data_IF_453421025122
#
_entry.id   IF_453421025122
#
_cell.length_a   1.000
_cell.length_b   1.000
_cell.length_c   1.000
_cell.angle_alpha   90.00
_cell.angle_beta   90.00
_cell.angle_gamma   90.00
#
_symmetry.space_group_name_H-M   'P 1'
#
loop_
_entity.id
_entity.type
_entity.pdbx_description
1 polymer ?
#
# COMPACT_ATOMS: atom_id res chain seq x y z
N UNK A 1 28.86 30.14 25.40
CA UNK A 1 27.62 29.60 26.31
C UNK A 1 26.40 30.20 25.67
N UNK A 2 26.25 31.24 25.46
CA UNK A 2 24.72 31.93 25.44
C UNK A 2 23.82 30.88 23.77
N UNK A 3 24.81 30.36 23.06
CA UNK A 3 24.00 29.39 22.27
C UNK A 3 24.20 28.18 21.96
N UNK A 4 24.89 27.85 23.93
CA UNK A 4 24.91 26.19 23.57
C UNK A 4 23.42 25.61 23.20
N UNK A 5 22.28 25.72 23.90
CA UNK A 5 20.96 25.50 23.51
C UNK A 5 20.55 25.10 21.89
N UNK A 6 21.38 25.66 20.95
CA UNK A 6 20.95 24.84 19.38
C UNK A 6 21.45 23.83 19.47
N UNK A 7 22.54 22.77 20.02
CA UNK A 7 22.87 21.73 20.10
C UNK A 7 22.39 21.00 21.33
N UNK A 8 22.18 21.84 22.32
CA UNK A 8 21.78 20.70 23.57
C UNK A 8 20.14 20.40 23.57
N UNK A 9 19.38 21.39 23.29
CA UNK A 9 18.02 20.86 22.69
C UNK A 9 17.75 20.36 22.21
N UNK A 10 17.79 20.01 20.96
CA UNK A 10 17.89 18.74 19.65
C UNK A 10 18.50 17.61 20.58
N UNK A 11 19.87 17.63 21.18
CA UNK A 11 20.56 16.40 21.53
C UNK A 11 19.65 15.99 22.87
N UNK A 12 19.20 16.65 23.68
CA UNK A 12 18.37 16.43 24.84
C UNK A 12 16.91 15.43 24.42
N UNK A 13 16.30 16.05 23.45
CA UNK A 13 15.14 15.54 22.83
C UNK A 13 15.18 14.17 21.92
N UNK A 14 16.53 14.21 21.31
CA UNK A 14 16.67 13.04 20.70
C UNK A 14 16.99 11.81 21.76
N UNK A 15 17.98 12.24 22.73
CA UNK A 15 18.22 11.04 23.72
C UNK A 15 16.94 11.00 24.62
N UNK A 16 16.35 11.56 24.76
CA UNK A 16 14.53 11.14 25.45
C UNK A 16 13.78 10.33 24.48
N UNK A 17 13.57 10.49 23.28
CA UNK A 17 13.33 9.84 22.10
C UNK A 17 13.72 8.60 22.39
N UNK A 18 14.95 8.66 22.41
CA UNK A 18 16.40 6.89 22.11
C UNK A 18 15.62 6.29 23.27
N UNK A 19 15.59 7.30 24.66
CA UNK A 19 15.65 6.16 25.71
C UNK A 19 14.23 5.23 25.99
N UNK A 20 13.40 6.50 25.72
CA UNK A 20 11.62 5.77 25.41
C UNK A 20 11.95 4.91 24.35
N UNK A 21 12.15 4.84 23.06
CA UNK A 21 11.70 3.97 21.86
C UNK A 21 12.80 4.05 20.73
N UNK A 22 13.15 4.78 20.47
CA UNK A 22 14.41 4.47 19.93
C UNK A 22 15.63 3.94 19.79
N UNK A 23 15.98 3.45 20.74
CA UNK A 23 16.62 1.98 21.00
C UNK A 23 16.10 0.90 20.33
N UNK A 24 14.70 0.40 21.11
CA UNK A 24 14.16 -0.88 19.92
C UNK A 24 13.74 -0.41 18.42
N UNK A 25 14.11 0.48 18.13
CA UNK A 25 13.75 1.02 16.48
C UNK A 25 15.04 0.31 15.32
N UNK A 26 14.77 -0.74 14.36
CA UNK A 26 15.24 -1.16 13.42
C UNK A 26 16.77 -0.13 12.81
N UNK A 27 17.72 -0.55 13.02
CA UNK A 27 18.89 0.01 12.75
C UNK A 27 19.70 -0.61 11.57
N UNK A 28 20.21 -0.44 10.26
CA UNK A 28 20.59 -0.16 8.96
C UNK A 28 21.84 0.24 9.43
N UNK A 29 22.80 0.50 10.65
CA UNK A 29 23.94 1.08 10.82
C UNK A 29 24.99 0.08 10.30
N UNK A 30 25.66 0.15 8.91
CA UNK A 30 26.74 -0.89 9.13
C UNK A 30 27.92 -0.40 8.56
N UNK A 31 29.21 -0.64 8.38
CA UNK A 31 30.19 -0.56 7.55
C UNK A 31 30.27 -0.75 6.44
N UNK A 32 29.23 -1.81 5.74
CA UNK A 32 28.83 -1.91 4.56
C UNK A 32 27.92 -0.80 3.67
N UNK A 33 27.32 -0.30 4.83
CA UNK A 33 26.49 1.07 4.65
C UNK A 33 27.26 2.13 4.69
N UNK A 34 28.45 2.70 5.52
CA UNK A 34 29.37 3.08 5.50
C UNK A 34 30.09 3.23 4.05
N UNK A 35 30.82 2.58 3.70
CA UNK A 35 31.17 2.69 2.41
C UNK A 35 30.81 2.75 1.62
N UNK A 36 29.23 2.68 1.43
CA UNK A 36 28.06 2.91 0.27
C UNK A 36 27.67 4.33 0.45
N UNK A 37 27.76 5.07 1.73
CA UNK A 37 27.08 6.36 2.13
C UNK A 37 27.90 7.57 0.71
N UNK A 38 28.86 7.58 0.23
CA UNK A 38 29.42 8.59 -0.65
C UNK A 38 28.40 7.98 -2.11
N UNK A 39 27.84 6.43 -2.59
CA UNK A 39 27.20 6.78 -3.52
C UNK A 39 26.14 7.20 -3.38
N UNK A 40 25.80 6.84 -2.30
CA UNK A 40 24.19 7.48 -1.83
C UNK A 40 23.91 8.61 -1.73
N UNK A 41 24.76 9.28 -1.47
CA UNK A 41 24.67 11.02 -1.50
C UNK A 41 24.08 11.48 -2.67
N UNK A 42 25.56 10.74 -4.03
CA UNK A 42 26.00 11.58 -5.10
C UNK A 42 24.29 10.68 -5.65
N UNK A 43 23.69 9.91 -5.84
CA UNK A 43 22.30 8.96 -6.09
C UNK A 43 21.09 9.54 -5.36
N UNK A 44 21.04 10.43 -4.29
CA UNK A 44 20.05 11.44 -3.72
C UNK A 44 19.84 12.66 -4.45
N UNK A 45 21.35 13.01 -4.29
CA UNK A 45 21.27 14.30 -5.12
C UNK A 45 20.65 14.60 -6.65
N UNK A 46 21.19 13.33 -7.28
CA UNK A 46 20.75 13.01 -8.83
C UNK A 46 19.02 13.24 -8.57
N UNK A 47 18.54 12.30 -7.45
CA UNK A 47 17.27 12.07 -7.74
C UNK A 47 16.57 13.16 -6.64
N UNK A 48 17.04 14.29 -6.16
CA UNK A 48 16.17 15.26 -5.42
C UNK A 48 16.57 16.58 -6.53
N UNK A 49 17.63 16.52 -7.51
CA UNK A 49 17.19 17.38 -8.79
C UNK A 49 16.08 17.11 -9.98
N UNK A 50 15.97 15.51 -10.52
CA UNK A 50 15.31 14.85 -11.10
C UNK A 50 13.70 15.37 -10.23
N UNK A 51 13.42 15.04 -8.93
CA UNK A 51 11.97 15.41 -8.66
C UNK A 51 12.01 17.02 -8.88
N UNK A 52 12.82 17.95 -8.39
CA UNK A 52 12.93 19.01 -8.51
C UNK A 52 12.26 19.11 -10.15
N UNK A 53 12.70 19.05 -11.26
CA UNK A 53 12.52 19.18 -12.52
C UNK A 53 11.73 18.50 -12.83
N UNK A 54 11.16 17.11 -12.68
CA UNK A 54 10.55 16.27 -13.07
C UNK A 54 10.81 15.48 -14.27
N UNK A 55 12.78 15.40 -14.12
CA UNK A 55 13.72 14.81 -14.99
C UNK A 55 13.47 12.86 -14.40
N UNK A 56 12.28 12.53 -13.89
CA UNK A 56 12.16 10.63 -13.84
C UNK A 56 12.04 10.02 -15.43
N UNK A 57 12.40 8.81 -15.38
CA UNK A 57 11.78 7.57 -15.93
C UNK A 57 10.23 7.24 -15.57
N UNK A 58 8.82 8.08 -16.34
CA UNK A 58 7.86 7.72 -16.01
C UNK A 58 7.34 6.88 -15.66
N UNK A 59 8.49 5.72 -16.23
CA UNK A 59 7.93 4.13 -16.33
C UNK A 59 8.19 3.25 -15.10
N UNK A 60 8.95 4.14 -14.31
CA UNK A 60 10.07 2.91 -13.12
C UNK A 60 10.58 3.92 -12.07
N UNK A 61 10.29 3.20 -10.98
CA UNK A 61 10.69 3.71 -9.86
C UNK A 61 12.09 3.33 -9.79
N UNK A 62 13.36 3.97 -10.38
CA UNK A 62 14.32 2.90 -10.69
C UNK A 62 15.55 3.18 -9.28
N UNK A 63 15.00 2.10 -8.28
CA UNK A 63 16.28 1.86 -7.41
C UNK A 63 17.84 1.98 -7.39
N UNK A 64 18.55 2.54 -8.71
CA UNK A 64 19.58 1.73 -9.12
C UNK A 64 20.61 2.92 -8.61
N UNK A 65 21.65 2.41 -8.14
CA UNK A 65 22.51 3.25 -7.62
C UNK A 65 23.33 4.47 -9.04
N UNK A 66 23.01 4.44 -10.27
CA UNK A 66 23.51 4.72 -11.50
C UNK A 66 23.07 6.01 -11.56
N UNK A 67 22.18 6.49 -10.56
CA UNK A 67 21.75 8.01 -10.31
C UNK A 67 22.79 8.40 -9.47
N UNK A 68 23.93 7.93 -8.74
CA UNK A 68 25.26 8.60 -8.86
C UNK A 68 25.99 9.17 -9.95
N UNK A 69 26.04 8.94 -11.11
CA UNK A 69 26.51 9.48 -12.53
C UNK A 69 25.99 10.47 -12.55
N UNK A 70 24.70 10.94 -13.00
CA UNK A 70 24.55 12.30 -13.00
C UNK A 70 24.47 13.59 -11.49
N UNK A 71 24.07 12.78 -10.51
CA UNK A 71 24.58 13.56 -9.33
C UNK A 71 26.34 13.66 -8.96
N UNK A 72 27.11 12.90 -9.47
CA UNK A 72 28.70 13.47 -9.55
C UNK A 72 28.72 14.42 -10.71
N UNK A 73 27.63 14.43 -11.80
CA UNK A 73 27.76 16.01 -12.51
C UNK A 73 27.06 16.88 -12.25
N UNK A 74 26.05 16.90 -11.40
CA UNK A 74 26.13 18.19 -10.73
C UNK A 74 26.61 18.51 -9.70
N UNK A 75 27.32 17.95 -8.95
CA UNK A 75 28.35 17.84 -8.18
C UNK A 75 28.81 18.62 -8.61
N UNK A 76 29.68 18.26 -9.55
CA UNK A 76 30.67 18.70 -10.33
C UNK A 76 31.00 20.41 -10.53
N UNK A 77 29.83 20.29 -11.37
CA UNK A 77 28.76 21.72 -12.14
C UNK A 77 29.26 22.70 -10.75
N UNK A 78 28.30 22.46 -9.35
CA UNK A 78 28.48 23.29 -8.14
C UNK A 78 29.64 23.52 -8.01
N UNK A 79 30.41 22.88 -7.61
CA UNK A 79 32.22 22.99 -7.57
C UNK A 79 32.79 23.91 -8.45
N UNK A 80 32.84 23.43 -9.71
CA UNK A 80 32.81 24.55 -11.02
C UNK A 80 31.79 25.83 -11.03
N UNK A 81 30.79 26.20 -10.19
CA UNK A 81 30.39 27.50 -9.91
C UNK A 81 30.77 28.18 -8.68
N UNK A 82 30.88 27.43 -7.55
CA UNK A 82 32.01 27.54 -6.96
C UNK A 82 33.28 28.12 -7.04
N UNK A 83 33.88 27.39 -8.07
CA UNK A 83 35.06 27.82 -8.32
C UNK A 83 35.59 29.47 -9.05
N UNK A 84 34.56 29.42 -10.33
CA UNK A 84 34.32 30.27 -10.96
C UNK A 84 34.10 31.56 -9.95
N UNK A 85 32.93 31.62 -8.76
CA UNK A 85 32.93 32.78 -8.33
C UNK A 85 34.26 33.19 -7.28
N UNK A 86 35.41 32.13 -7.01
CA UNK A 86 36.43 32.95 -6.26
C UNK A 86 35.83 32.54 -4.36
N UNK A 87 34.57 32.92 -4.40
CA UNK A 87 34.43 32.84 -2.57
C UNK A 87 33.11 31.37 -2.85
N UNK A 88 33.27 31.06 -1.55
CA UNK A 88 32.37 30.47 -1.16
C UNK A 88 31.33 31.20 -0.46
N UNK A 89 29.90 31.21 -0.78
CA UNK A 89 28.90 31.67 0.71
C UNK A 89 28.70 30.82 1.42
N UNK A 90 28.65 32.03 3.08
CA UNK A 90 28.37 30.63 3.97
C UNK A 90 27.24 30.46 3.83
N UNK A 91 26.34 30.55 3.03
CA UNK A 91 24.65 29.83 2.97
C UNK A 91 24.87 28.74 2.39
N UNK A 92 25.88 28.85 1.35
CA UNK A 92 26.05 27.21 0.41
C UNK A 92 26.90 26.18 1.48
N UNK A 93 27.62 26.56 2.82
CA UNK A 93 28.38 26.16 3.42
C UNK A 93 26.97 25.52 4.87
N UNK A 94 26.30 26.46 4.59
CA UNK A 94 25.08 25.91 5.55
C UNK A 94 24.48 24.80 4.66
N UNK A 95 24.15 24.65 3.47
CA UNK A 95 22.91 24.30 2.70
C UNK A 95 23.32 22.69 2.80
N UNK A 96 25.01 23.20 2.48
CA UNK A 96 25.49 21.70 1.48
C UNK A 96 26.25 20.96 3.05
N UNK A 97 26.39 21.87 4.55
CA UNK A 97 26.28 20.80 5.86
C UNK A 97 25.08 19.94 5.87
N UNK A 98 23.36 20.69 5.95
CA UNK A 98 22.60 19.92 6.10
C UNK A 98 22.27 18.59 5.18
N UNK A 99 22.29 19.27 3.78
CA UNK A 99 21.84 18.26 2.87
C UNK A 99 23.25 16.94 3.04
N UNK A 100 24.46 17.19 3.15
CA UNK A 100 25.29 15.94 3.20
C UNK A 100 24.98 15.31 4.71
N UNK A 101 24.51 16.19 5.71
CA UNK A 101 24.55 15.53 6.97
C UNK A 101 22.94 14.16 6.93
N UNK A 102 22.03 15.07 6.68
CA UNK A 102 20.92 14.48 5.84
C UNK A 102 21.20 13.01 5.14
N UNK A 103 21.69 12.95 4.24
CA UNK A 103 22.13 12.02 2.80
C UNK A 103 22.96 11.18 3.85
N UNK A 104 23.74 11.58 4.70
CA UNK A 104 25.29 10.80 4.97
C UNK A 104 24.31 9.63 6.18
N UNK A 105 23.75 10.30 6.97
CA UNK A 105 22.96 9.47 8.05
C UNK A 105 21.77 8.70 7.55
N UNK A 106 21.46 8.87 6.45
CA UNK A 106 19.95 8.19 5.59
C UNK A 106 20.84 6.99 4.91
N UNK A 107 21.73 7.27 4.51
CA UNK A 107 22.42 6.56 3.83
C UNK A 107 23.14 5.27 4.82
N UNK A 108 23.84 5.33 5.96
CA UNK A 108 24.40 4.71 6.62
C UNK A 108 23.31 4.00 7.68
N UNK A 109 22.07 4.53 7.59
CA UNK A 109 20.82 3.70 8.41
C UNK A 109 19.94 3.11 7.14
N UNK A 110 20.70 2.94 5.67
CA UNK A 110 19.75 2.63 4.82
C UNK A 110 19.54 0.41 5.03
N UNK A 111 17.61 0.82 5.13
CA UNK A 111 17.39 -0.71 4.88
C UNK A 111 16.47 -0.56 4.10
N UNK A 112 15.25 -2.50 3.71
CA UNK A 112 15.21 -2.26 2.46
C UNK A 112 14.00 -1.25 2.97
N UNK A 113 13.12 -0.69 2.03
CA UNK A 113 11.65 0.68 2.05
C UNK A 113 12.11 1.90 2.33
N UNK A 114 13.46 2.13 2.54
CA UNK A 114 14.04 3.27 2.85
C UNK A 114 15.23 4.14 2.07
N UNK A 115 15.26 3.76 1.21
CA UNK A 115 16.02 3.87 -0.36
C UNK A 115 15.99 5.69 -0.71
N UNK A 116 16.89 6.21 -0.96
CA UNK A 116 16.89 7.20 -1.43
C UNK A 116 15.88 7.81 -2.17
N UNK A 117 15.37 6.82 -2.74
CA UNK A 117 14.46 7.33 -3.93
C UNK A 117 12.58 7.34 -3.36
N UNK A 118 12.55 6.70 -2.46
CA UNK A 118 11.62 7.14 -1.35
C UNK A 118 11.15 8.56 -1.20
N UNK A 119 9.42 8.66 -0.89
CA UNK A 119 8.85 10.12 -1.37
C UNK A 119 9.14 10.94 0.24
N UNK A 120 9.59 9.86 1.25
CA UNK A 120 9.94 10.80 2.55
C UNK A 120 11.22 10.78 2.72
N UNK A 121 12.26 10.49 1.65
CA UNK A 121 13.84 11.41 1.67
C UNK A 121 13.56 12.76 0.30
N UNK A 122 12.91 12.74 -0.11
CA UNK A 122 13.04 13.15 -1.34
C UNK A 122 11.91 14.45 -1.00
N UNK A 123 10.68 14.87 -0.61
CA UNK A 123 10.46 16.21 -0.19
C UNK A 123 11.67 16.85 0.59
N UNK A 124 11.87 16.37 1.82
CA UNK A 124 13.39 17.32 2.20
C UNK A 124 14.70 17.32 0.86
N UNK A 125 14.96 16.41 0.25
CA UNK A 125 15.80 16.35 -0.61
C UNK A 125 16.24 17.53 -1.63
N UNK A 126 14.51 17.98 -1.96
CA UNK A 126 14.11 18.97 -2.91
C UNK A 126 14.42 20.21 -2.25
N UNK A 127 13.93 20.09 -1.15
CA UNK A 127 14.46 21.75 -0.21
C UNK A 127 16.09 21.71 0.11
N UNK A 128 17.09 20.83 0.34
CA UNK A 128 18.35 21.10 0.01
C UNK A 128 18.87 21.05 -0.91
N UNK A 129 18.34 20.73 -2.25
CA UNK A 129 18.69 21.14 -3.69
C UNK A 129 18.21 22.94 -3.83
N UNK A 130 17.35 23.34 -3.45
CA UNK A 130 16.59 24.44 -3.45
C UNK A 130 18.00 25.07 -2.52
N UNK A 131 18.08 24.90 -1.60
CA UNK A 131 19.09 25.92 -0.47
C UNK A 131 20.37 25.92 -1.08
N UNK A 132 20.79 24.67 -1.71
CA UNK A 132 21.96 24.96 -2.12
C UNK A 132 21.99 25.84 -3.39
N UNK A 133 21.31 26.05 -4.53
CA UNK A 133 20.92 26.26 -4.69
C UNK A 133 21.10 27.99 -5.18
N UNK A 134 20.25 28.37 -4.22
CA UNK A 134 20.03 29.53 -3.11
C UNK A 134 21.47 30.10 -2.11
N UNK A 135 21.90 29.47 -1.72
CA UNK A 135 23.27 29.82 -1.02
C UNK A 135 24.52 30.17 -2.37
N UNK A 136 24.37 28.95 -3.14
CA UNK A 136 25.74 28.78 -4.44
C UNK A 136 25.73 30.71 -5.21
N UNK A 137 24.04 30.89 -5.38
CA UNK A 137 23.94 32.05 -6.04
C UNK A 137 23.46 33.14 -5.39
N UNK A 138 23.99 33.27 -4.03
CA UNK A 138 23.84 34.40 -3.21
C UNK A 138 24.56 35.44 -3.66
N UNK A 139 24.03 36.62 -3.81
CA UNK A 139 24.50 38.33 -3.70
C UNK A 139 24.51 38.28 -5.29
N UNK A 140 24.04 37.34 -5.97
CA UNK A 140 23.75 37.74 -7.60
C UNK A 140 22.13 38.56 -8.04
N UNK A 141 22.08 39.12 -8.41
CA UNK A 141 20.80 39.60 -8.77
C UNK A 141 20.54 39.40 -10.52
N UNK A 142 19.94 38.74 -11.15
CA UNK A 142 19.18 37.73 -12.51
C UNK A 142 18.90 39.05 -12.70
N UNK A 143 19.46 39.45 -14.24
CA UNK A 143 19.31 40.13 -15.00
C UNK A 143 17.65 39.74 -15.55
N UNK A 144 16.71 40.32 -16.65
CA UNK A 144 15.59 40.44 -17.09
C UNK A 144 15.71 39.09 -18.17
N UNK A 145 16.86 38.56 -18.68
CA UNK A 145 16.83 37.58 -19.55
C UNK A 145 16.86 36.22 -18.99
N UNK A 146 17.69 36.11 -17.77
CA UNK A 146 17.54 35.05 -16.65
C UNK A 146 16.48 34.39 -15.75
N UNK A 147 15.79 35.78 -15.88
CA UNK A 147 14.65 35.94 -15.26
C UNK A 147 13.61 35.03 -16.34
N UNK A 148 13.42 35.61 -17.28
CA UNK A 148 12.84 34.75 -17.95
C UNK A 148 12.85 33.60 -18.48
N UNK A 149 14.39 32.97 -18.53
CA UNK A 149 14.56 31.90 -18.49
C UNK A 149 14.14 30.74 -17.23
N UNK A 150 14.11 31.34 -16.06
CA UNK A 150 14.46 30.39 -15.23
C UNK A 150 12.74 30.49 -14.65
N UNK A 151 11.73 31.15 -15.04
CA UNK A 151 10.30 31.45 -15.37
C UNK A 151 9.76 29.99 -16.52
N UNK A 152 10.52 30.56 -17.91
CA UNK A 152 10.04 29.23 -18.65
C UNK A 152 11.11 27.61 -17.96
N UNK A 153 12.13 28.00 -17.54
CA UNK A 153 12.11 26.07 -16.53
C UNK A 153 11.64 25.68 -16.01
N UNK A 154 11.32 26.83 -14.61
CA UNK A 154 10.10 26.06 -13.54
C UNK A 154 8.37 26.19 -14.38
N UNK A 155 8.14 26.73 -15.61
CA UNK A 155 6.63 26.62 -16.11
C UNK A 155 7.33 24.84 -16.66
N UNK A 156 8.00 24.49 -17.11
CA UNK A 156 8.55 23.52 -17.95
C UNK A 156 8.31 22.30 -16.87
N UNK A 157 9.39 22.54 -15.97
CA UNK A 157 9.12 21.73 -14.79
C UNK A 157 7.74 21.34 -14.05
N UNK A 158 7.17 22.03 -13.56
CA UNK A 158 5.76 22.25 -13.29
C UNK A 158 4.80 21.45 -14.47
N UNK A 159 4.91 21.95 -15.26
CA UNK A 159 4.20 20.84 -16.69
C UNK A 159 4.39 19.32 -16.10
N UNK A 160 5.75 19.08 -16.71
CA UNK A 160 6.03 17.70 -16.64
C UNK A 160 5.65 17.18 -14.91
N UNK A 161 6.28 17.73 -14.13
CA UNK A 161 5.46 17.09 -12.80
C UNK A 161 4.31 17.17 -12.53
N UNK A 162 3.14 17.86 -13.32
CA UNK A 162 1.85 17.70 -13.35
C UNK A 162 1.54 16.79 -14.27
N UNK A 163 2.23 16.27 -15.10
CA UNK A 163 2.10 15.23 -16.12
C UNK A 163 2.24 14.12 -15.64
N UNK A 164 3.46 13.59 -15.10
CA UNK A 164 3.92 12.83 -13.95
C UNK A 164 2.95 12.52 -13.02
N UNK A 165 2.32 13.46 -12.27
CA UNK A 165 0.89 13.11 -11.18
C UNK A 165 0.23 13.09 -12.23
N UNK A 166 -0.67 13.24 -13.19
CA UNK A 166 -1.84 12.59 -13.50
C UNK A 166 -1.62 10.87 -14.06
N UNK A 167 -0.33 10.75 -14.92
CA UNK A 167 -0.11 9.48 -15.05
C UNK A 167 0.10 8.19 -14.17
N UNK A 168 0.66 9.16 -13.03
CA UNK A 168 1.10 7.96 -11.84
C UNK A 168 -0.36 7.73 -11.06
N UNK A 169 -1.72 8.32 -11.28
CA UNK A 169 -2.71 8.91 -10.54
C UNK A 169 -3.75 7.79 -11.46
N UNK A 170 -3.24 7.64 -12.55
CA UNK A 170 -4.23 6.67 -13.78
C UNK A 170 -3.41 5.30 -13.79
N UNK A 171 -2.49 5.00 -13.47
CA UNK A 171 -1.27 3.65 -13.61
C UNK A 171 -1.25 3.05 -12.76
N UNK A 172 -1.39 4.10 -11.48
CA UNK A 172 -1.10 3.09 -10.03
C UNK A 172 -1.45 3.46 -8.70
N UNK A 173 -1.73 4.97 -8.31
CA UNK A 173 -2.43 4.97 -7.67
C UNK A 173 -4.17 5.04 -7.23
N UNK A 174 -4.93 5.11 -8.80
CA UNK A 174 -6.18 4.53 -8.63
C UNK A 174 -6.59 3.09 -8.55
N UNK A 175 -6.22 2.55 -9.02
CA UNK A 175 -5.84 0.97 -8.71
C UNK A 175 -5.51 0.76 -7.30
N UNK A 176 -4.52 1.14 -6.63
CA UNK A 176 -3.97 0.88 -5.24
C UNK A 176 -5.44 1.49 -4.32
N UNK A 177 -5.99 2.90 -4.66
CA UNK A 177 -7.18 3.65 -4.02
C UNK A 177 -8.35 2.10 -4.23
N UNK A 178 -8.81 2.03 -5.37
CA UNK A 178 -9.96 1.24 -5.18
C UNK A 178 -9.63 -0.47 -4.54
N UNK A 179 -8.72 -0.97 -4.66
CA UNK A 179 -8.25 -2.46 -3.95
C UNK A 179 -8.28 -2.06 -2.23
N UNK A 180 -7.75 -0.61 -1.54
CA UNK A 180 -7.99 -0.56 -0.38
C UNK A 180 -9.19 -0.19 -0.28
N UNK A 181 -10.40 0.35 -0.97
CA UNK A 181 -11.66 1.04 -0.71
C UNK A 181 -12.56 -0.58 -0.53
N UNK A 182 -11.98 -1.51 -1.36
CA UNK A 182 -12.56 -2.55 -1.79
C UNK A 182 -12.58 -3.71 -0.49
N UNK A 183 -11.22 -3.71 0.11
CA UNK A 183 -10.86 -4.50 1.53
C UNK A 183 -11.76 -3.67 2.38
N UNK A 184 -11.48 -2.64 2.70
CA UNK A 184 -12.93 -1.89 3.85
C UNK A 184 -14.13 -1.76 3.43
N UNK A 185 -14.97 -2.17 2.30
CA UNK A 185 -16.17 -3.01 1.90
C UNK A 185 -16.22 -4.37 2.83
N UNK A 186 -15.18 -5.03 2.75
CA UNK A 186 -15.21 -6.04 3.69
C UNK A 186 -15.52 -6.15 5.05
N UNK A 187 -15.58 -5.30 5.75
CA UNK A 187 -15.72 -4.31 6.85
C UNK A 187 -17.30 -4.25 6.88
N UNK A 188 -18.11 -3.10 6.03
CA UNK A 188 -19.04 -2.65 6.09
C UNK A 188 -19.83 -3.86 5.74
N UNK A 189 -19.88 -4.56 4.30
CA UNK A 189 -20.90 -5.62 4.20
C UNK A 189 -21.15 -6.01 5.30
N UNK A 190 -20.69 -6.29 5.96
CA UNK A 190 -20.71 -8.16 7.18
C UNK A 190 -22.14 -7.03 8.26
N UNK A 191 -21.91 -5.94 8.46
CA UNK A 191 -22.75 -4.70 9.30
C UNK A 191 -22.33 -5.60 10.90
N UNK A 192 -23.22 -5.84 11.29
CA UNK A 192 -23.52 -6.03 12.89
C UNK A 192 -22.97 -7.49 12.75
N UNK A 193 -23.04 -8.33 11.95
CA UNK A 193 -21.87 -9.56 11.93
C UNK A 193 -20.69 -9.60 11.71
N UNK A 194 -20.10 -8.49 11.77
CA UNK A 194 -18.38 -8.14 11.45
C UNK A 194 -17.95 -9.24 12.73
N UNK A 195 -16.98 -9.75 11.81
CA UNK A 195 -16.11 -10.54 13.13
C UNK A 195 -15.18 -9.26 13.20
N UNK A 196 -15.17 -8.44 14.67
CA UNK A 196 -13.89 -7.43 15.43
C UNK A 196 -12.87 -7.91 15.21
N UNK A 197 -12.24 -8.95 15.47
CA UNK A 197 -10.94 -9.39 15.53
C UNK A 197 -10.10 -9.89 14.21
N UNK A 198 -10.77 -9.93 12.91
CA UNK A 198 -10.36 -9.80 11.38
C UNK A 198 -9.48 -8.25 11.39
N UNK A 199 -8.91 -8.71 10.13
CA UNK A 199 -7.81 -7.53 9.80
C UNK A 199 -7.97 -7.82 8.00
N UNK A 200 -7.80 -6.12 7.52
CA UNK A 200 -6.98 -6.68 5.79
C UNK A 200 -6.06 -6.08 5.88
N UNK A 201 -5.43 -6.29 4.62
CA UNK A 201 -4.38 -5.92 3.95
C UNK A 201 -4.71 -4.46 3.20
N UNK A 202 -3.77 -3.55 3.52
CA UNK A 202 -4.23 -1.83 2.50
C UNK A 202 -2.76 -1.28 1.74
N UNK A 203 -1.85 -2.39 1.89
CA UNK A 203 -0.71 -2.18 1.27
C UNK A 203 -0.24 -3.49 0.23
N UNK A 204 0.67 -3.07 -1.06
CA UNK A 204 0.65 -3.75 -1.97
C UNK A 204 0.95 -5.41 -1.89
N UNK A 205 2.11 -5.43 -0.42
CA UNK A 205 2.03 -6.30 -0.12
C UNK A 205 0.95 -7.29 0.93
N UNK A 206 0.19 -6.77 1.26
CA UNK A 206 -1.01 -6.69 2.33
C UNK A 206 0.09 -7.16 3.66
N UNK A 207 0.96 -6.32 3.77
CA UNK A 207 1.50 -6.61 5.15
C UNK A 207 1.15 -5.25 6.38
N UNK A 208 0.45 -4.14 5.56
CA UNK A 208 0.14 -3.38 6.04
C UNK A 208 -1.53 -3.58 6.57
N UNK A 209 -1.74 -3.61 7.93
CA UNK A 209 -2.95 -4.48 8.43
C UNK A 209 -3.95 -2.49 8.64
N UNK A 210 -5.44 -3.32 8.75
CA UNK A 210 -6.46 -2.51 9.32
C UNK A 210 -7.33 -3.15 10.02
N UNK A 211 -7.44 -3.18 11.42
CA UNK A 211 -8.29 -3.91 12.01
C UNK A 211 -9.37 -3.69 11.93
N UNK A 212 -10.39 -4.85 11.87
CA UNK A 212 -12.14 -4.34 11.74
C UNK A 212 -12.71 -3.31 13.00
N UNK A 213 -12.31 -3.69 14.28
CA UNK A 213 -12.57 -2.79 15.85
C UNK A 213 -12.06 -1.21 15.39
N UNK A 214 -10.73 -0.77 15.00
CA UNK A 214 -10.00 0.17 14.41
C UNK A 214 -10.83 1.41 14.09
N UNK A 215 -11.11 0.53 12.75
CA UNK A 215 -11.94 0.69 11.27
C UNK A 215 -13.65 1.01 11.79
N UNK A 216 -14.36 0.06 12.50
CA UNK A 216 -15.32 0.87 13.40
C UNK A 216 -15.07 2.33 13.67
N UNK A 217 -14.57 2.05 14.78
CA UNK A 217 -14.31 2.94 15.87
C UNK A 217 -14.09 4.45 14.91
N UNK A 218 -13.58 4.29 13.95
CA UNK A 218 -13.08 5.40 12.81
C UNK A 218 -14.71 5.72 12.40
N UNK A 219 -15.35 4.74 11.09
CA UNK A 219 -15.96 5.19 10.40
C UNK A 219 -17.51 5.71 10.86
N UNK A 220 -17.48 5.60 12.40
CA UNK A 220 -18.93 6.49 13.28
C UNK A 220 -18.15 7.28 13.36
N UNK A 221 -17.17 8.45 13.58
CA UNK A 221 -16.69 9.54 13.51
C UNK A 221 -16.64 10.31 12.54
N UNK A 222 -16.33 9.62 11.05
CA UNK A 222 -15.71 10.11 9.96
C UNK A 222 -16.25 9.74 8.82
N UNK A 223 -17.05 8.68 8.57
CA UNK A 223 -17.79 7.97 7.74
C UNK A 223 -16.90 6.95 7.06
N UNK A 224 -17.85 6.29 6.06
CA UNK A 224 -17.20 5.00 5.64
C UNK A 224 -16.10 5.48 4.11
N UNK A 225 -14.88 5.57 3.88
CA UNK A 225 -14.20 5.09 3.24
C UNK A 225 -14.42 3.99 1.82
N UNK A 226 -15.34 3.03 2.12
CA UNK A 226 -15.25 1.76 1.20
C UNK A 226 -16.48 1.82 0.09
N UNK A 227 -15.98 1.36 -0.76
CA UNK A 227 -16.99 1.21 -2.00
C UNK A 227 -18.41 0.76 -1.60
N UNK A 228 -19.40 1.72 -2.36
CA UNK A 228 -20.81 1.02 -2.28
C UNK A 228 -20.96 0.07 -3.00
N UNK A 229 -22.52 -0.55 -2.91
CA UNK A 229 -22.37 -1.87 -3.95
C UNK A 229 -22.48 -1.66 -5.43
N UNK A 230 -22.91 -0.32 -6.20
CA UNK A 230 -22.89 -0.02 -7.22
C UNK A 230 -21.39 0.68 -8.10
N UNK A 231 -20.55 0.62 -6.90
CA UNK A 231 -18.94 1.08 -6.89
C UNK A 231 -18.36 -0.34 -7.25
N UNK A 232 -19.19 -1.12 -5.99
CA UNK A 232 -18.08 -2.89 -5.94
C UNK A 232 -18.49 -3.50 -7.24
N UNK A 233 -19.74 -3.09 -8.01
CA UNK A 233 -20.26 -3.67 -9.72
C UNK A 233 -19.64 -3.15 -10.17
N UNK A 234 -18.82 -1.99 -10.80
CA UNK A 234 -18.22 -1.21 -11.58
C UNK A 234 -16.82 -1.31 -11.27
N UNK A 235 -16.31 -2.28 -10.23
CA UNK A 235 -15.06 -2.46 -9.55
C UNK A 235 -14.41 -3.41 -10.76
N UNK A 236 -13.03 -3.74 -10.76
CA UNK A 236 -12.37 -4.79 -11.50
C UNK A 236 -12.99 -6.03 -11.28
N UNK A 237 -12.58 -6.99 -12.01
CA UNK A 237 -12.91 -8.41 -12.02
C UNK A 237 -11.72 -8.81 -10.58
N UNK A 238 -10.62 -8.83 -10.66
CA UNK A 238 -10.02 -9.01 -9.29
C UNK A 238 -10.33 -8.36 -8.45
N UNK A 239 -10.65 -7.06 -7.63
CA UNK A 239 -11.09 -6.63 -7.17
C UNK A 239 -12.05 -6.90 -6.24
N UNK A 240 -12.85 -7.58 -7.25
CA UNK A 240 -14.66 -8.03 -7.07
C UNK A 240 -14.11 -9.98 -6.26
N UNK A 241 -13.31 -10.38 -6.84
CA UNK A 241 -13.15 -11.55 -6.24
C UNK A 241 -12.00 -11.58 -4.97
N UNK A 242 -11.62 -10.37 -4.85
CA UNK A 242 -10.89 -9.78 -3.13
C UNK A 242 -11.54 -9.90 -2.20
N UNK A 243 -12.72 -9.32 -2.85
CA UNK A 243 -13.86 -8.64 -1.70
C UNK A 243 -14.27 -10.30 -1.29
N UNK A 244 -15.02 -10.89 -2.53
CA UNK A 244 -15.32 -12.29 -1.77
C UNK A 244 -14.54 -12.69 -0.98
N UNK A 245 -13.37 -12.81 -1.08
CA UNK A 245 -12.10 -13.96 -0.46
C UNK A 245 -12.39 -13.63 1.15
N UNK A 246 -12.28 -11.85 1.33
CA UNK A 246 -12.31 -11.21 2.64
C UNK A 246 -13.62 -11.53 3.54
N UNK A 247 -14.57 -11.39 2.09
CA UNK A 247 -15.67 -11.44 2.79
C UNK A 247 -16.19 -12.76 3.95
N UNK A 248 -15.69 -14.06 3.47
CA UNK A 248 -15.34 -15.22 4.10
C UNK A 248 -15.05 -14.88 5.42
N UNK A 249 -13.61 -14.59 5.78
CA UNK A 249 -13.35 -14.04 7.13
C UNK A 249 -14.10 -13.06 7.94
N UNK A 250 -14.26 -12.33 7.04
CA UNK A 250 -15.08 -10.54 7.86
C UNK A 250 -16.71 -11.03 8.29
N UNK A 251 -17.20 -11.61 7.33
CA UNK A 251 -18.50 -12.14 7.64
C UNK A 251 -18.79 -12.94 9.07
N UNK A 252 -17.72 -13.54 9.18
CA UNK A 252 -17.82 -15.24 9.85
C UNK A 252 -18.34 -16.00 9.59
N UNK A 253 -18.13 -16.47 8.36
CA UNK A 253 -18.52 -17.20 7.45
C UNK A 253 -17.91 -19.05 8.25
N UNK A 254 -18.90 -20.07 8.31
CA UNK A 254 -18.34 -20.83 9.01
C UNK A 254 -18.86 -22.51 9.10
N UNK A 255 -18.07 -23.57 8.89
CA UNK A 255 -18.58 -25.02 9.27
C UNK A 255 -19.20 -25.17 10.69
N UNK A 256 -20.85 -25.65 10.61
CA UNK A 256 -21.36 -26.02 11.52
C UNK A 256 -21.53 -27.97 11.72
N UNK A 257 -21.67 -28.40 12.89
CA UNK A 257 -21.51 -29.54 12.84
C UNK A 257 -22.85 -30.17 12.09
N UNK A 258 -22.71 -31.31 11.35
CA UNK A 258 -24.32 -31.78 10.01
C UNK A 258 -25.08 -32.14 11.15
N UNK A 259 -25.02 -32.82 12.16
CA UNK A 259 -25.91 -33.25 13.38
C UNK A 259 -27.18 -31.84 13.74
N UNK A 260 -26.73 -30.57 13.41
CA UNK A 260 -27.47 -29.38 14.09
C UNK A 260 -28.24 -28.86 12.76
N UNK A 261 -27.78 -29.72 11.54
CA UNK A 261 -29.11 -29.18 10.65
C UNK A 261 -29.15 -30.00 9.66
N UNK A 262 -30.92 -29.66 9.18
CA UNK A 262 -31.73 -30.42 8.32
C UNK A 262 -31.91 -30.67 6.98
N UNK A 263 -31.48 -30.74 6.25
CA UNK A 263 -31.40 -30.68 4.92
C UNK A 263 -32.91 -30.62 4.15
N UNK A 264 -33.02 -29.43 4.03
CA UNK A 264 -34.50 -29.05 2.63
C UNK A 264 -34.52 -29.99 1.27
N UNK A 265 -34.74 -31.01 1.24
CA UNK A 265 -34.50 -32.54 0.01
C UNK A 265 -34.85 -31.54 -1.18
N UNK A 266 -36.12 -30.38 -1.35
CA UNK A 266 -36.60 -29.95 -2.49
C UNK A 266 -35.58 -28.73 -3.00
N UNK A 267 -34.66 -28.68 -2.34
CA UNK A 267 -33.74 -27.25 -2.47
C UNK A 267 -32.48 -28.11 -3.27
N UNK A 268 -32.24 -29.36 -3.27
CA UNK A 268 -30.80 -30.48 -3.32
C UNK A 268 -30.33 -29.98 -4.78
N UNK A 269 -29.23 -29.74 -4.86
CA UNK A 269 -28.26 -29.53 -6.10
C UNK A 269 -27.04 -30.37 -6.05
N UNK A 270 -27.28 -30.87 -7.08
CA UNK A 270 -25.32 -32.05 -7.31
C UNK A 270 -24.86 -31.16 -8.13
N UNK A 271 -23.52 -30.83 -7.64
CA UNK A 271 -22.50 -30.13 -8.60
C UNK A 271 -21.29 -30.83 -8.51
N UNK A 272 -20.49 -30.65 -9.77
CA UNK A 272 -19.20 -31.49 -10.31
C UNK A 272 -18.23 -30.24 -9.73
N UNK A 273 -17.60 -30.96 -8.85
CA UNK A 273 -15.93 -30.89 -8.65
C UNK A 273 -14.91 -30.57 -9.51
N UNK A 274 -14.23 -29.65 -9.52
CA UNK A 274 -13.35 -29.59 -10.91
C UNK A 274 -11.97 -28.74 -10.11
N UNK A 275 -11.14 -28.37 -11.39
CA UNK A 275 -10.03 -27.65 -10.59
C UNK A 275 -10.50 -26.45 -10.23
N UNK A 276 -11.61 -25.56 -10.69
CA UNK A 276 -11.68 -24.75 -10.97
C UNK A 276 -12.78 -23.82 -10.11
N UNK A 277 -13.75 -24.81 -9.90
CA UNK A 277 -15.47 -24.34 -9.35
C UNK A 277 -16.06 -24.53 -10.60
N UNK A 278 -15.89 -24.64 -11.72
CA UNK A 278 -16.63 -24.10 -12.62
C UNK A 278 -18.33 -24.17 -12.54
N UNK A 279 -18.72 -25.22 -12.20
CA UNK A 279 -20.20 -25.35 -12.12
C UNK A 279 -20.24 -24.86 -10.48
N UNK A 280 -21.37 -23.81 -10.48
CA UNK A 280 -22.26 -22.79 -9.44
C UNK A 280 -23.20 -22.79 -9.68
N UNK A 281 -23.66 -22.72 -8.17
CA UNK A 281 -25.53 -22.66 -8.12
C UNK A 281 -25.19 -21.52 -6.65
N UNK A 282 -26.46 -20.51 -6.97
CA UNK A 282 -26.87 -19.69 -6.16
C UNK A 282 -27.37 -20.50 -4.57
N UNK A 283 -26.59 -19.80 -3.46
CA UNK A 283 -27.31 -20.31 -2.17
C UNK A 283 -28.67 -19.90 -1.72
N UNK A 284 -29.34 -20.77 -1.77
CA UNK A 284 -30.73 -20.33 -1.30
C UNK A 284 -30.58 -20.22 0.50
N UNK A 285 -30.49 -19.92 0.98
CA UNK A 285 -30.46 -19.34 2.20
C UNK A 285 -29.55 -19.51 3.36
N UNK A 286 -29.68 -19.08 4.90
CA UNK A 286 -28.29 -18.77 5.58
C UNK A 286 -27.42 -19.99 5.60
N UNK A 287 -28.02 -21.31 5.96
CA UNK A 287 -27.58 -22.68 6.59
C UNK A 287 -27.70 -23.59 5.34
N UNK A 288 -26.47 -24.39 4.96
CA UNK A 288 -26.44 -25.37 3.88
C UNK A 288 -25.94 -26.81 4.52
N UNK A 289 -26.29 -27.81 4.06
CA UNK A 289 -25.91 -29.66 4.06
C UNK A 289 -25.14 -29.21 2.71
N UNK A 290 -23.76 -29.49 3.61
CA UNK A 290 -23.28 -29.85 2.32
C UNK A 290 -22.34 -31.74 2.46
N UNK A 291 -22.69 -32.44 1.15
CA UNK A 291 -22.27 -34.23 1.50
C UNK A 291 -21.49 -33.85 -0.30
N UNK A 292 -20.20 -34.49 0.38
CA UNK A 292 -19.48 -34.68 -1.50
C UNK A 292 -19.14 -36.05 -1.29
N UNK A 293 -18.75 -36.77 -2.56
CA UNK A 293 -18.07 -38.15 -2.40
C UNK A 293 -17.00 -38.46 -2.47
N UNK A 294 -16.01 -37.11 -2.29
CA UNK A 294 -14.72 -36.65 -2.43
C UNK A 294 -13.98 -35.71 -1.80
N UNK A 295 -12.92 -35.56 -1.36
CA UNK A 295 -12.15 -34.76 -0.67
C UNK A 295 -12.86 -33.33 -1.93
N UNK A 296 -13.38 -32.11 -1.23
CA UNK A 296 -13.18 -30.90 -2.25
C UNK A 296 -13.41 -29.98 -1.48
N UNK A 297 -12.67 -29.04 -1.54
CA UNK A 297 -13.18 -27.12 -1.44
C UNK A 297 -14.09 -26.76 -1.70
N UNK A 298 -14.78 -26.09 -0.33
CA UNK A 298 -15.94 -25.03 -1.10
C UNK A 298 -15.52 -23.65 -1.34
N UNK A 299 -15.72 -23.22 -2.60
CA UNK A 299 -15.39 -22.05 -2.51
C UNK A 299 -16.96 -21.01 -2.97
N UNK A 300 -16.68 -19.74 -2.62
CA UNK A 300 -18.03 -19.37 -2.74
C UNK A 300 -17.67 -17.71 -3.51
N UNK A 301 -18.98 -16.93 -4.16
CA UNK A 301 -18.24 -15.93 -5.00
C UNK A 301 -19.86 -15.16 -4.75
N UNK A 302 -19.63 -13.88 -4.58
CA UNK A 302 -21.16 -12.92 -4.32
C UNK A 302 -20.77 -11.55 -5.65
N UNK A 303 -19.61 -11.11 -5.68
CA UNK A 303 -19.48 -10.19 -6.35
C UNK A 303 -18.41 -10.23 -7.44
N UNK A 304 -17.20 -11.17 -7.58
CA UNK A 304 -16.38 -11.97 -8.03
C UNK A 304 -17.26 -12.40 -9.60
N UNK A 305 -16.69 -12.66 -10.68
CA UNK A 305 -17.24 -13.21 -11.55
C UNK A 305 -17.96 -14.72 -11.49
N UNK A 306 -17.42 -15.78 -10.73
CA UNK A 306 -17.57 -16.39 -10.62
C UNK A 306 -17.18 -17.33 -8.67
N UNK A 307 -17.07 -18.34 -8.37
CA UNK A 307 -16.67 -18.56 -7.08
C UNK A 307 -15.15 -19.10 -7.02
N UNK A 308 -14.53 -18.45 -6.72
CA UNK A 308 -13.03 -18.29 -6.31
C UNK A 308 -12.66 -18.05 -4.84
N UNK A 309 -13.52 -17.66 -3.88
CA UNK A 309 -13.16 -17.56 -2.61
C UNK A 309 -13.02 -19.19 -1.76
N UNK A 310 -11.77 -19.22 -1.59
CA UNK A 310 -11.56 -20.38 -1.03
C UNK A 310 -12.12 -20.32 0.73
N UNK A 311 -13.16 -21.11 1.11
CA UNK A 311 -13.33 -21.44 2.35
C UNK A 311 -13.27 -22.09 3.24
N UNK A 312 -13.69 -23.60 2.83
CA UNK A 312 -13.20 -24.45 3.89
C UNK A 312 -13.15 -26.04 2.66
N UNK A 313 -12.83 -26.99 3.42
CA UNK A 313 -12.61 -28.36 2.95
C UNK A 313 -14.20 -29.05 3.43
N UNK A 314 -14.31 -29.54 2.50
CA UNK A 314 -15.38 -30.51 2.62
C UNK A 314 -14.51 -32.11 2.81
N UNK A 315 -14.42 -33.48 3.80
CA UNK A 315 -14.38 -34.63 3.92
C UNK A 315 -15.03 -35.28 2.80
N UNK A 316 -14.63 -36.81 2.16
CA UNK A 316 -15.22 -37.61 1.28
C UNK A 316 -16.22 -38.48 2.62
N UNK A 317 -17.71 -38.28 1.84
CA UNK A 317 -18.36 -38.94 2.58
C UNK A 317 -19.08 -38.34 3.67
N UNK A 318 -18.65 -37.78 4.58
CA UNK A 318 -19.31 -36.70 5.32
C UNK A 318 -20.38 -35.62 5.17
N UNK A 319 -21.14 -35.45 5.78
CA UNK A 319 -21.76 -34.48 5.59
C UNK A 319 -21.46 -33.34 6.29
N UNK A 320 -21.59 -31.79 5.94
CA UNK A 320 -20.86 -30.83 6.90
C UNK A 320 -22.55 -29.92 7.05
N UNK A 321 -22.36 -28.80 8.01
CA UNK A 321 -23.23 -27.77 7.82
C UNK A 321 -22.30 -26.52 7.48
N UNK A 322 -22.82 -25.55 6.99
CA UNK A 322 -22.28 -24.70 6.35
C UNK A 322 -22.89 -23.44 6.95
N UNK A 323 -22.88 -22.03 7.54
CA UNK A 323 -23.56 -20.75 7.57
C UNK A 323 -23.00 -20.09 7.04
N UNK A 324 -23.71 -19.38 6.85
CA UNK A 324 -23.43 -17.86 6.01
C UNK A 324 -24.65 -16.31 6.47
N UNK A 325 -23.27 -15.91 7.70
CA UNK A 325 -24.58 -15.04 8.12
C UNK A 325 -24.99 -14.21 7.44
N UNK A 326 -26.50 -12.96 7.87
CA UNK A 326 -26.56 -12.18 6.85
C UNK A 326 -25.76 -11.06 7.06
N UNK A 327 -25.86 -9.96 6.07
CA UNK A 327 -24.99 -9.11 5.71
C UNK A 327 -26.21 -7.85 5.44
N UNK A 328 -25.54 -6.71 4.47
CA UNK A 328 -26.29 -5.28 4.55
C UNK A 328 -26.14 -5.79 2.58
N UNK A 329 -26.17 -6.32 2.00
CA UNK A 329 -26.12 -6.86 0.72
C UNK A 329 -26.85 -7.33 0.32
N UNK A 330 -28.06 -7.35 -0.90
CA UNK A 330 -29.05 -8.00 -1.23
C UNK A 330 -28.58 -8.92 -2.55
N UNK A 331 -27.02 -9.33 -2.72
CA UNK A 331 -26.65 -10.12 -4.03
C UNK A 331 -26.28 -11.37 -3.66
N UNK A 332 -27.01 -12.45 -3.77
CA UNK A 332 -27.06 -13.55 -3.23
C UNK A 332 -25.46 -14.55 -3.75
N UNK A 333 -25.33 -14.79 -2.64
CA UNK A 333 -24.01 -16.10 -3.09
C UNK A 333 -24.31 -16.99 -3.75
N UNK A 334 -22.97 -17.30 -4.44
CA UNK A 334 -22.61 -18.48 -5.15
C UNK A 334 -21.92 -19.45 -4.23
N UNK A 335 -22.01 -20.63 -4.57
CA UNK A 335 -21.00 -21.58 -4.21
C UNK A 335 -20.66 -22.38 -5.29
N UNK A 336 -19.53 -23.02 -5.23
CA UNK A 336 -18.69 -24.07 -6.25
C UNK A 336 -17.76 -25.13 -5.11
N UNK A 337 -17.51 -26.11 -6.25
CA UNK A 337 -16.21 -26.91 -5.46
C UNK A 337 -15.32 -27.16 -6.43
N UNK A 338 -14.06 -27.09 -5.96
CA UNK A 338 -12.69 -27.30 -5.87
C UNK A 338 -12.33 -28.69 -5.81
N UNK A 339 -12.00 -29.58 -6.83
CA UNK A 339 -11.54 -31.03 -6.69
C UNK A 339 -11.83 -31.90 -7.13
N UNK A 340 -12.43 -33.48 -7.10
CA UNK A 340 -12.88 -34.20 -8.01
C UNK A 340 -14.22 -34.88 -7.59
N UNK A 341 -15.61 -35.22 -8.16
CA UNK A 341 -16.04 -36.08 -8.40
C UNK A 341 -17.63 -35.30 -7.56
N UNK A 342 -18.81 -35.66 -7.17
CA UNK A 342 -19.69 -35.15 -6.83
C UNK A 342 -20.17 -34.31 -6.02
N UNK A 343 -20.66 -33.34 -5.62
CA UNK A 343 -21.04 -32.39 -4.16
C UNK A 343 -22.38 -32.74 -4.10
N UNK A 344 -23.25 -32.79 -3.28
CA UNK A 344 -24.63 -32.25 -3.32
C UNK A 344 -24.58 -31.44 -2.26
N UNK A 345 -25.30 -30.18 -2.51
CA UNK A 345 -25.42 -29.02 -1.38
C UNK A 345 -27.47 -28.86 -1.43
N UNK A 346 -27.08 -28.64 -0.15
CA UNK A 346 -28.51 -28.62 -0.18
C UNK A 346 -28.72 -26.88 1.11
N UNK A 347 -30.21 -26.46 0.75
CA UNK A 347 -30.65 -25.61 1.76
C UNK A 347 -30.99 -26.20 2.95
N UNK A 348 -30.52 -25.78 4.07
CA UNK A 348 -30.65 -26.32 5.55
C UNK A 348 -31.48 -25.27 6.33
N UNK A 349 -31.93 -26.26 7.28
CA UNK A 349 -32.81 -25.50 8.57
C UNK A 349 -31.88 -25.83 10.00
N UNK A 350 -32.12 -25.24 11.13
CA UNK A 350 -31.35 -25.84 12.23
C UNK A 350 -32.06 -27.40 12.58
N UNK A 351 -31.50 -27.84 12.95
CA UNK A 351 -32.45 -29.57 13.28
C UNK A 351 -32.88 -29.28 14.84
N UNK A 352 -34.44 -29.77 15.07
CA UNK A 352 -34.91 -29.79 16.17
C UNK A 352 -34.16 -30.31 17.39
#
# INVERSE_FOLDING_TARGET
LGRSWVILVPAAVFIGWWLGWGHLAESGMSVHNAVRAPVYVLAALAYAVASLTGLFPLHELNESYLWAIPGLGIALLLLYVVHRRRKVPPELLVALAIALTFWLLSGLNLIPGRGFHTSRYQFPGVIFVLMILGGAFAGLRPNRQVLRWLVLLTAASLLVNIAVLIYSFKHSYSDYAERNQISYAAFDLPGGNLNLDSAVGISNDDRALVYARDYEAATDKYGSPALDENEIESASAGNRERLDQLLVGTLGIKLVPARTVTPVKSGCRVLTADATASETTEVEGRLLWIRSDQPAFIQLGRFGPGASATAWFTGAGKPTGYLIPPDLSDQPWRIGFAGAGKVTVCPARPAK
#
